data_IF_679789668630
#
_entry.id   IF_679789668630
#
_cell.length_a   1.000
_cell.length_b   1.000
_cell.length_c   1.000
_cell.angle_alpha   90.00
_cell.angle_beta   90.00
_cell.angle_gamma   90.00
#
_symmetry.space_group_name_H-M   'P 1'
#
loop_
_entity.id
_entity.type
_entity.pdbx_description
1 polymer ?
#
# COMPACT_ATOMS: atom_id res chain seq x y z
N UNK A 1 18.59 6.62 7.11
CA UNK A 1 18.15 6.55 5.91
C UNK A 1 17.27 5.20 6.03
N UNK A 2 16.25 5.31 7.30
CA UNK A 2 16.06 4.17 7.44
C UNK A 2 13.81 4.34 8.39
N UNK A 3 13.86 5.11 7.72
CA UNK A 3 12.26 5.41 8.77
C UNK A 3 11.10 6.20 7.54
N UNK A 4 11.51 6.03 6.16
CA UNK A 4 10.45 6.20 5.23
C UNK A 4 9.44 5.39 4.56
N UNK A 5 9.98 4.39 4.55
CA UNK A 5 9.33 3.11 4.08
C UNK A 5 7.92 2.11 5.15
N UNK A 6 8.26 2.72 6.44
CA UNK A 6 7.63 2.24 7.08
C UNK A 6 5.77 3.40 6.89
N UNK A 7 5.99 4.33 6.45
CA UNK A 7 4.39 5.09 6.30
C UNK A 7 4.01 4.71 5.21
N UNK A 8 4.39 3.62 3.97
CA UNK A 8 3.44 3.21 3.07
C UNK A 8 2.55 1.90 3.63
N UNK A 9 3.53 1.24 4.57
CA UNK A 9 3.61 -0.26 4.56
C UNK A 9 3.51 0.09 6.03
N UNK A 10 2.00 -0.63 7.05
CA UNK A 10 1.83 -0.30 8.39
C UNK A 10 1.44 -1.98 8.59
N UNK A 11 1.65 -2.62 9.77
CA UNK A 11 1.00 -3.35 10.18
C UNK A 11 0.12 -2.96 11.43
N UNK A 12 -0.96 -3.86 11.41
CA UNK A 12 -2.07 -3.86 12.60
C UNK A 12 -2.60 -4.97 13.08
N UNK A 13 -3.20 -5.66 14.20
CA UNK A 13 -3.09 -6.67 14.74
C UNK A 13 -4.87 -6.54 14.80
N UNK A 14 -5.58 -7.63 14.37
CA UNK A 14 -6.64 -7.31 13.93
C UNK A 14 -7.40 -6.92 15.23
N UNK A 15 -7.69 -7.58 16.30
CA UNK A 15 -8.42 -6.30 17.46
C UNK A 15 -8.14 -5.54 17.44
N UNK A 16 -7.13 -4.94 16.98
CA UNK A 16 -7.42 -3.60 17.13
C UNK A 16 -8.29 -2.33 16.39
N UNK A 17 -8.67 -1.52 16.64
CA UNK A 17 -9.89 -0.89 15.70
C UNK A 17 -8.62 0.25 14.76
N UNK A 18 -8.96 -0.50 13.37
CA UNK A 18 -8.22 0.29 11.90
C UNK A 18 -8.12 1.65 12.25
N UNK A 19 -9.24 2.37 12.34
CA UNK A 19 -9.07 3.75 12.36
C UNK A 19 -7.66 4.55 13.41
N UNK A 20 -7.24 3.82 14.21
CA UNK A 20 -6.40 4.43 15.27
C UNK A 20 -5.05 4.51 14.67
N UNK A 21 -5.01 3.21 13.42
CA UNK A 21 -3.65 3.27 12.66
C UNK A 21 -3.58 3.97 11.23
N UNK A 22 -4.43 4.37 10.65
CA UNK A 22 -4.72 4.97 9.51
C UNK A 22 -4.21 6.78 9.68
N UNK A 23 -3.79 7.14 10.66
CA UNK A 23 -3.47 8.55 11.14
C UNK A 23 -2.14 8.33 10.65
N UNK A 24 -1.52 10.08 9.84
CA UNK A 24 -0.67 10.20 9.29
C UNK A 24 0.05 9.24 7.88
N UNK A 25 -0.94 8.69 7.42
CA UNK A 25 -0.78 7.60 6.12
C UNK A 25 -2.11 8.46 5.14
N UNK A 26 -0.95 9.43 4.32
CA UNK A 26 -1.37 9.66 3.22
C UNK A 26 -1.96 8.91 1.85
N UNK A 27 -1.26 7.66 1.92
CA UNK A 27 -1.17 6.59 0.93
C UNK A 27 -0.89 5.59 1.38
N UNK A 28 -1.32 4.17 1.51
CA UNK A 28 -0.44 3.36 1.77
C UNK A 28 -1.11 1.68 1.86
N UNK A 29 -0.59 0.30 1.67
CA UNK A 29 -1.37 -0.35 2.61
C UNK A 29 -1.03 -0.78 3.76
N UNK A 30 -2.61 -1.49 4.57
CA UNK A 30 -2.39 -2.07 5.88
C UNK A 30 -2.36 -3.29 6.03
N UNK A 31 -1.13 -3.78 6.61
CA UNK A 31 -1.18 -5.21 7.04
C UNK A 31 -1.50 -5.46 8.17
N UNK A 32 -2.96 -6.55 7.87
CA UNK A 32 -3.72 -7.15 9.20
C UNK A 32 -3.19 -8.46 9.54
N UNK A 33 -2.53 -8.25 10.95
CA UNK A 33 -2.27 -9.91 10.96
C UNK A 33 -2.96 -10.49 12.42
N UNK A 34 -2.82 -11.67 12.30
CA UNK A 34 -3.59 -12.33 13.38
C UNK A 34 -2.74 -12.43 14.39
N UNK A 35 -3.53 -11.93 15.34
CA UNK A 35 -3.16 -12.07 16.57
C UNK A 35 -3.45 -13.40 17.76
N UNK A 36 -1.78 -13.63 17.31
CA UNK A 36 -1.61 -15.37 17.98
C UNK A 36 -0.62 -15.45 18.71
N UNK A 37 -1.02 -16.39 19.86
CA UNK A 37 -0.53 -16.28 21.51
C UNK A 37 0.87 -17.10 21.16
N UNK A 38 1.89 -16.56 21.00
CA UNK A 38 3.25 -17.08 21.20
C UNK A 38 3.59 -18.40 19.95
N UNK A 39 4.89 -17.57 18.86
CA UNK A 39 5.36 -18.60 18.44
C UNK A 39 6.65 -17.94 18.25
N UNK A 40 7.92 -17.92 18.75
CA UNK A 40 8.94 -16.80 18.76
C UNK A 40 9.72 -16.70 17.09
N UNK A 41 9.14 -17.09 15.77
CA UNK A 41 10.25 -17.31 14.99
C UNK A 41 9.40 -17.46 13.01
N UNK A 42 8.27 -16.69 13.26
CA UNK A 42 7.64 -16.94 11.97
C UNK A 42 7.35 -15.13 11.51
N UNK A 43 7.69 -14.98 10.55
CA UNK A 43 6.97 -14.03 9.88
C UNK A 43 5.21 -13.63 10.12
N UNK A 44 4.93 -12.95 10.56
CA UNK A 44 3.54 -12.47 11.56
C UNK A 44 2.02 -12.92 9.86
N UNK A 45 1.54 -13.40 9.88
CA UNK A 45 0.82 -14.37 8.62
C UNK A 45 -0.64 -13.42 8.93
N UNK A 46 -0.31 -12.86 7.80
CA UNK A 46 -1.30 -11.31 7.37
C UNK A 46 -2.35 -12.51 7.02
N UNK A 47 -3.87 -11.42 7.81
CA UNK A 47 -4.84 -12.30 7.61
C UNK A 47 -5.34 -11.80 6.52
N UNK A 48 -4.86 -10.45 5.99
CA UNK A 48 -5.95 -9.51 4.51
C UNK A 48 -4.85 -8.37 4.91
N UNK A 49 -5.26 -7.43 3.76
CA UNK A 49 -4.73 -6.49 3.48
C UNK A 49 -5.73 -5.24 3.34
N UNK A 50 -5.38 -4.16 3.39
CA UNK A 50 -6.52 -2.56 3.64
C UNK A 50 -5.91 -1.72 2.76
N UNK A 51 -6.67 -0.84 1.59
CA UNK A 51 -5.63 0.48 1.23
C UNK A 51 -6.00 1.44 1.54
N UNK A 52 -5.19 1.84 2.11
CA UNK A 52 -5.22 3.45 2.43
C UNK A 52 -5.28 4.62 2.03
N UNK A 53 -6.30 5.57 1.55
CA UNK A 53 -6.16 6.91 0.92
C UNK A 53 -6.50 8.35 1.82
N UNK A 54 -5.36 9.33 1.95
CA UNK A 54 -5.68 10.35 2.86
C UNK A 54 -6.44 10.02 4.22
N UNK A 55 -5.81 8.99 4.96
CA UNK A 55 -6.11 8.52 6.57
C UNK A 55 -7.99 7.96 6.24
N UNK A 56 -8.37 7.54 5.48
CA UNK A 56 -9.08 6.70 4.83
C UNK A 56 -8.92 5.34 4.70
N UNK A 57 -9.41 3.95 5.06
CA UNK A 57 -9.64 2.78 4.08
C UNK A 57 -10.52 3.10 2.84
N UNK A 58 -10.39 2.57 2.28
CA UNK A 58 -10.91 2.87 0.63
C UNK A 58 -11.36 1.02 -0.17
N UNK A 59 -10.86 0.61 0.69
CA UNK A 59 -10.47 -0.54 0.42
C UNK A 59 -10.00 -1.18 1.29
N UNK A 60 -10.84 -2.27 1.64
CA UNK A 60 -10.56 -3.25 3.10
C UNK A 60 -10.32 -5.18 2.57
N UNK A 61 -9.98 -5.78 3.24
CA UNK A 61 -10.41 -7.22 3.35
C UNK A 61 -9.54 -7.78 2.12
N UNK A 62 -8.52 -7.12 1.55
CA UNK A 62 -7.99 -7.70 0.12
C UNK A 62 -7.14 -9.15 0.75
N UNK A 63 -6.89 -10.11 -0.01
CA UNK A 63 -6.26 -11.20 -0.13
C UNK A 63 -4.79 -10.97 0.03
N UNK A 64 -4.23 -10.76 -0.47
CA UNK A 64 -3.05 -10.77 -1.11
C UNK A 64 -1.88 -9.07 -1.12
N UNK A 65 -0.92 -9.19 -0.67
CA UNK A 65 -0.54 -7.89 -1.33
C UNK A 65 -0.06 -7.30 -2.36
N UNK A 66 0.31 -8.55 -2.99
CA UNK A 66 0.61 -7.57 -4.71
C UNK A 66 -1.02 -7.19 -5.42
N UNK A 67 -2.16 -7.79 -4.85
CA UNK A 67 -3.47 -7.25 -5.29
C UNK A 67 -3.54 -5.53 -4.37
N UNK A 68 -3.11 -5.38 -3.25
CA UNK A 68 -3.65 -4.58 -2.67
C UNK A 68 -2.98 -3.21 -3.09
N UNK A 69 -1.30 -3.52 -3.37
CA UNK A 69 -0.94 -2.68 -4.58
C UNK A 69 -0.99 -2.46 -5.55
N UNK A 70 -1.73 -3.08 -6.41
CA UNK A 70 -2.16 -2.70 -7.51
C UNK A 70 -3.26 -2.09 -7.91
N UNK A 71 -4.02 -2.48 -6.73
CA UNK A 71 -5.37 -1.98 -6.57
C UNK A 71 -5.14 -0.70 -6.07
N UNK A 72 -4.11 -0.16 -5.16
CA UNK A 72 -3.87 1.36 -4.47
C UNK A 72 -3.56 2.25 -5.61
N UNK A 73 -2.71 1.41 -6.48
CA UNK A 73 -1.58 1.61 -7.98
C UNK A 73 -3.04 2.38 -9.03
N UNK A 74 -3.44 1.43 -9.25
CA UNK A 74 -5.26 1.49 -10.12
C UNK A 74 -5.97 3.23 -9.34
N UNK A 75 -6.23 3.39 -7.90
CA UNK A 75 -6.96 4.40 -7.47
C UNK A 75 -6.43 5.63 -7.75
N UNK A 76 -4.53 5.56 -7.38
CA UNK A 76 -3.93 6.89 -7.22
C UNK A 76 -4.02 7.25 -8.53
N UNK A 77 -4.05 6.20 -9.75
CA UNK A 77 -4.12 6.69 -11.29
C UNK A 77 -5.90 7.22 -11.61
N UNK A 78 -6.77 6.35 -11.68
CA UNK A 78 -7.71 6.56 -11.55
C UNK A 78 -8.39 8.22 -10.79
N UNK A 79 -7.96 8.71 -9.67
CA UNK A 79 -8.23 9.98 -9.33
C UNK A 79 -7.29 10.84 -9.37
N UNK A 80 -6.09 10.77 -10.47
CA UNK A 80 -5.60 11.53 -10.77
C UNK A 80 -4.49 11.94 -9.69
N UNK A 81 -4.32 11.66 -8.52
CA UNK A 81 -3.23 11.79 -7.31
C UNK A 81 -2.27 12.01 -7.30
N UNK A 82 -1.30 12.76 -6.84
CA UNK A 82 -0.28 13.04 -6.86
C UNK A 82 1.21 11.74 -6.16
N UNK A 83 1.54 10.74 -6.44
CA UNK A 83 2.31 9.86 -6.24
C UNK A 83 2.96 10.29 -5.05
N UNK A 84 3.17 9.60 -3.91
CA UNK A 84 4.29 10.09 -2.88
C UNK A 84 5.31 9.62 -2.97
N UNK A 85 6.31 10.46 -2.82
CA UNK A 85 7.80 11.43 -3.14
C UNK A 85 8.69 9.33 -3.09
N UNK A 86 8.19 8.96 -2.26
CA UNK A 86 8.80 7.19 -1.66
C UNK A 86 8.64 6.33 -3.20
N UNK A 87 7.29 6.46 -3.49
CA UNK A 87 6.95 5.57 -4.61
C UNK A 87 7.08 6.40 -5.80
N UNK A 88 7.35 7.51 -6.66
CA UNK A 88 7.54 8.33 -7.64
C UNK A 88 7.83 7.20 -8.62
N UNK A 89 9.23 7.15 -7.92
CA UNK A 89 10.29 6.17 -9.08
C UNK A 89 9.69 5.11 -9.51
N UNK A 90 9.18 4.16 -8.28
CA UNK A 90 8.42 2.82 -8.76
C UNK A 90 7.52 2.83 -9.70
N UNK A 91 6.62 3.68 -9.13
CA UNK A 91 5.55 3.88 -10.27
C UNK A 91 5.98 4.54 -11.76
N UNK A 92 6.48 5.71 -11.53
CA UNK A 92 7.42 6.29 -12.56
C UNK A 92 7.73 5.05 -13.72
N UNK A 93 8.58 3.89 -12.83
CA UNK A 93 8.92 2.58 -13.99
C UNK A 93 8.23 1.82 -14.00
N UNK A 94 7.19 1.60 -13.17
CA UNK A 94 6.11 0.68 -13.44
C UNK A 94 5.04 1.14 -14.46
N UNK A 95 4.84 2.12 -14.87
CA UNK A 95 4.12 3.13 -15.81
C UNK A 95 4.95 2.63 -17.27
N UNK A 96 6.25 3.03 -17.06
CA UNK A 96 7.48 2.79 -18.10
C UNK A 96 7.36 1.63 -19.05
N UNK A 97 6.79 0.72 -17.85
CA UNK A 97 7.65 -0.74 -18.48
C UNK A 97 6.10 -1.57 -18.41
N UNK A 98 4.94 -1.01 -18.17
CA UNK A 98 3.74 -1.83 -17.99
C UNK A 98 2.76 -1.22 -19.15
N UNK A 99 2.86 0.06 -19.14
CA UNK A 99 1.89 0.94 -19.98
C UNK A 99 2.67 1.74 -21.28
N UNK A 100 3.50 1.39 -21.43
CA UNK A 100 4.68 1.60 -22.55
C UNK A 100 3.83 3.28 -22.91
N UNK A 101 4.15 4.10 -21.83
CA UNK A 101 3.80 5.22 -21.87
C UNK A 101 5.36 5.77 -22.21
N UNK A 102 6.17 5.44 -22.93
CA UNK A 102 7.25 5.86 -23.70
C UNK A 102 6.85 7.10 -24.36
N UNK A 103 7.18 8.35 -25.02
CA UNK A 103 6.65 9.25 -25.53
C UNK A 103 6.42 8.58 -26.70
N UNK A 104 5.18 8.57 -27.38
CA UNK A 104 5.00 8.47 -29.51
C UNK A 104 5.68 9.49 -29.83
N UNK A 105 6.96 8.60 -30.35
CA UNK A 105 7.88 8.93 -31.46
C UNK A 105 6.87 10.40 -32.09
N UNK A 106 7.55 11.51 -31.99
CA UNK A 106 7.74 12.50 -32.76
C UNK A 106 8.23 12.15 -34.06
N UNK A 107 8.37 11.43 -35.26
CA UNK A 107 7.97 11.35 -36.61
C UNK A 107 7.59 12.69 -36.95
#
# INVERSE_FOLDING_TARGET
MRDESKSFLRTCLDMQPRENHVGGMKMGVLIIVEDDVGTVDSIPNARFFTVVLEEQIVIDEVSDLPTAVALLFGLVYALNMAYPKELKYTFETIQKLFMCLDKKSLF
#
